data_IF_802694106560
#
_entry.id   IF_802694106560
#
_cell.length_a   1.000
_cell.length_b   1.000
_cell.length_c   1.000
_cell.angle_alpha   90.00
_cell.angle_beta   90.00
_cell.angle_gamma   90.00
#
_symmetry.space_group_name_H-M   'P 1'
#
loop_
_entity.id
_entity.type
_entity.pdbx_description
1 polymer ?
#
# COMPACT_ATOMS: atom_id res chain seq x y z
N UNK A 1 4.28 -36.16 19.35
CA UNK A 1 4.30 -37.16 18.15
C UNK A 1 3.27 -37.04 17.00
N UNK A 2 2.09 -36.29 17.23
CA UNK A 2 1.32 -36.13 15.72
C UNK A 2 2.27 -34.80 15.24
N UNK A 3 2.37 -33.44 15.82
CA UNK A 3 3.13 -32.25 15.44
C UNK A 3 4.64 -32.47 14.61
N UNK A 4 5.18 -33.67 15.44
CA UNK A 4 6.71 -34.27 14.93
C UNK A 4 6.43 -35.22 13.15
N UNK A 5 5.20 -35.80 13.08
CA UNK A 5 5.06 -35.95 11.78
C UNK A 5 4.72 -35.24 10.90
N UNK A 6 4.12 -34.27 11.34
CA UNK A 6 3.60 -32.97 10.45
C UNK A 6 2.32 -33.42 9.57
N UNK A 7 1.82 -33.81 9.92
CA UNK A 7 0.49 -34.59 10.10
C UNK A 7 -0.57 -33.32 9.20
N UNK A 8 -1.34 -33.47 8.28
CA UNK A 8 -2.27 -32.37 7.68
C UNK A 8 -3.30 -31.63 8.48
N UNK A 9 -3.99 -32.85 9.65
CA UNK A 9 -4.54 -32.22 10.75
C UNK A 9 -4.24 -31.28 11.11
N UNK A 10 -2.69 -30.93 11.75
CA UNK A 10 -1.87 -29.81 12.75
C UNK A 10 -2.02 -28.60 11.45
N UNK A 11 -1.82 -28.73 10.37
CA UNK A 11 -1.69 -27.07 9.12
C UNK A 11 -3.07 -26.53 9.70
N UNK A 12 -4.40 -27.61 9.49
CA UNK A 12 -5.32 -26.43 9.77
C UNK A 12 -6.03 -26.05 11.21
N UNK A 13 -4.88 -27.15 12.24
CA UNK A 13 -5.49 -26.50 13.86
C UNK A 13 -4.12 -25.29 13.90
N UNK A 14 -3.04 -24.86 13.22
CA UNK A 14 -2.23 -23.97 13.02
C UNK A 14 -2.85 -22.92 12.79
N UNK A 15 -3.40 -22.75 11.83
CA UNK A 15 -4.28 -21.45 11.06
C UNK A 15 -5.22 -20.76 12.19
N UNK A 16 -5.81 -21.88 12.66
CA UNK A 16 -6.73 -21.22 13.66
C UNK A 16 -6.16 -21.06 15.00
N UNK A 17 -5.18 -21.69 15.34
CA UNK A 17 -4.28 -20.76 16.60
C UNK A 17 -3.53 -19.67 16.29
N UNK A 18 -2.77 -19.53 15.26
CA UNK A 18 -2.23 -18.13 14.55
C UNK A 18 -3.07 -16.64 14.72
N UNK A 19 -4.40 -16.85 14.70
CA UNK A 19 -5.47 -16.04 14.31
C UNK A 19 -5.24 -15.30 15.47
N UNK A 20 -5.34 -13.70 15.13
CA UNK A 20 -5.51 -13.26 16.01
C UNK A 20 -4.22 -12.86 17.04
N UNK A 21 -3.15 -13.66 16.62
CA UNK A 21 -2.03 -13.68 17.75
C UNK A 21 -0.94 -13.16 17.22
N UNK A 22 -0.53 -11.60 17.88
CA UNK A 22 0.50 -11.29 16.82
C UNK A 22 1.79 -11.79 17.50
N UNK A 23 2.75 -11.47 16.31
CA UNK A 23 4.16 -11.94 16.47
C UNK A 23 4.77 -10.51 16.82
N UNK A 24 6.10 -10.23 17.21
CA UNK A 24 7.06 -9.52 16.65
C UNK A 24 8.15 -9.73 16.21
N UNK A 25 8.30 -8.77 15.37
CA UNK A 25 9.48 -8.83 14.38
C UNK A 25 10.58 -7.68 14.86
N UNK A 26 11.78 -8.24 15.31
CA UNK A 26 12.96 -7.64 15.20
C UNK A 26 14.42 -7.65 14.19
N UNK A 27 14.68 -6.78 13.50
CA UNK A 27 16.19 -6.63 12.83
C UNK A 27 16.84 -6.38 13.64
N UNK A 28 18.31 -6.88 13.90
CA UNK A 28 19.71 -6.27 14.68
C UNK A 28 20.27 -5.27 13.56
N UNK A 29 21.14 -4.48 13.64
CA UNK A 29 20.76 -3.70 15.42
C UNK A 29 19.62 -2.86 15.15
N UNK A 30 19.44 -3.00 16.50
CA UNK A 30 18.24 -2.16 16.89
C UNK A 30 18.52 -0.19 16.99
N UNK A 31 18.84 0.27 16.28
CA UNK A 31 19.49 1.90 16.39
C UNK A 31 17.57 2.64 17.10
N UNK A 32 16.36 1.99 16.86
CA UNK A 32 15.48 2.92 17.51
C UNK A 32 13.71 2.22 17.22
N UNK A 33 13.23 2.67 18.40
CA UNK A 33 11.83 1.93 18.36
C UNK A 33 10.99 1.39 17.45
N UNK A 34 11.11 1.86 16.50
CA UNK A 34 10.48 1.58 15.03
C UNK A 34 11.41 -0.17 14.34
N UNK A 35 12.56 -0.82 15.16
CA UNK A 35 13.15 -1.59 14.63
C UNK A 35 12.60 -2.73 15.34
N UNK A 36 11.53 -2.82 16.30
CA UNK A 36 10.34 -3.77 16.29
C UNK A 36 9.39 -3.49 16.24
N UNK A 37 8.28 -4.11 15.29
CA UNK A 37 7.34 -3.87 15.52
C UNK A 37 6.32 -5.36 15.37
N UNK A 38 4.86 -5.37 15.74
CA UNK A 38 3.94 -6.42 15.97
C UNK A 38 3.42 -6.47 14.55
N UNK A 39 3.48 -7.70 13.93
CA UNK A 39 2.57 -8.24 13.06
C UNK A 39 1.72 -8.79 13.21
N UNK A 40 0.44 -9.81 11.92
CA UNK A 40 -0.30 -10.29 12.47
C UNK A 40 0.35 -12.06 11.23
N UNK A 41 0.40 -12.79 11.72
CA UNK A 41 1.76 -14.05 10.92
C UNK A 41 0.62 -14.30 9.89
N UNK A 42 0.75 -14.68 8.83
CA UNK A 42 0.32 -15.49 7.81
C UNK A 42 0.91 -16.26 7.17
N UNK A 43 0.44 -17.86 7.07
CA UNK A 43 0.94 -18.85 6.77
C UNK A 43 1.39 -18.72 5.00
N UNK A 44 2.83 -19.14 5.15
CA UNK A 44 3.15 -19.03 3.66
C UNK A 44 4.30 -20.35 3.15
N UNK A 45 3.87 -20.72 2.38
CA UNK A 45 4.71 -22.05 1.72
C UNK A 45 6.79 -21.56 1.52
N UNK A 46 7.38 -21.90 2.03
CA UNK A 46 8.59 -22.14 1.85
C UNK A 46 9.41 -21.58 3.61
N UNK A 47 10.55 -21.09 3.19
CA UNK A 47 11.96 -21.13 4.25
C UNK A 47 11.71 -19.60 4.80
N UNK A 48 11.37 -18.82 3.91
CA UNK A 48 11.80 -16.88 4.19
C UNK A 48 10.68 -16.59 4.64
N UNK A 49 10.61 -15.38 5.64
CA UNK A 49 9.27 -14.63 5.99
C UNK A 49 9.52 -13.33 4.64
N UNK A 50 8.13 -13.66 5.09
CA UNK A 50 7.36 -12.31 3.92
C UNK A 50 7.09 -11.01 4.42
N UNK A 51 8.01 -9.83 3.91
CA UNK A 51 8.05 -8.65 4.61
C UNK A 51 7.51 -7.96 3.81
N UNK A 52 6.56 -6.65 4.58
CA UNK A 52 5.81 -5.89 3.73
C UNK A 52 7.01 -4.80 3.40
N UNK A 53 6.92 -4.27 1.94
CA UNK A 53 8.34 -3.23 1.55
C UNK A 53 7.92 -1.80 2.20
N UNK A 54 6.73 -1.29 2.80
CA UNK A 54 6.59 -0.30 3.48
C UNK A 54 6.96 -0.17 4.86
N UNK A 55 7.47 -1.15 4.86
CA UNK A 55 7.93 -1.58 6.59
C UNK A 55 9.45 -1.56 6.45
N UNK A 56 10.21 -1.83 5.31
CA UNK A 56 11.47 -1.91 5.01
C UNK A 56 12.71 -0.76 5.51
N UNK A 57 12.04 0.45 5.48
CA UNK A 57 12.87 1.69 5.96
C UNK A 57 12.76 1.82 7.35
N UNK A 58 11.79 1.67 8.05
CA UNK A 58 11.87 1.58 9.75
C UNK A 58 12.81 0.21 10.07
N UNK A 59 12.44 -0.70 9.36
CA UNK A 59 13.55 -1.64 9.91
C UNK A 59 15.31 -1.29 9.60
N UNK A 60 15.31 -0.48 8.23
CA UNK A 60 16.49 0.13 8.04
C UNK A 60 16.93 -1.95 7.20
N UNK A 61 15.89 -2.48 6.76
CA UNK A 61 16.23 -3.49 5.81
C UNK A 61 16.19 -3.57 4.07
N UNK A 62 17.21 -4.37 3.58
CA UNK A 62 16.63 -4.85 2.42
C UNK A 62 16.57 -6.32 1.64
N UNK A 63 16.43 -6.75 0.70
CA UNK A 63 16.05 -8.35 0.34
C UNK A 63 17.83 -8.90 0.07
N UNK A 64 18.63 -8.79 0.14
CA UNK A 64 19.78 -9.33 -0.42
C UNK A 64 20.84 -10.08 1.05
N UNK A 65 19.84 -11.08 1.59
CA UNK A 65 19.79 -11.67 2.47
C UNK A 65 20.06 -11.42 4.12
N UNK A 66 19.54 -10.18 4.35
CA UNK A 66 19.08 -10.05 5.52
C UNK A 66 18.02 -10.92 6.31
N UNK A 67 18.30 -10.90 7.82
CA UNK A 67 17.60 -11.86 8.71
C UNK A 67 17.20 -11.01 9.61
N UNK A 68 16.14 -12.18 10.27
CA UNK A 68 14.79 -11.04 11.09
C UNK A 68 14.55 -11.84 12.78
N UNK A 69 14.87 -11.95 13.56
CA UNK A 69 13.88 -12.61 14.32
C UNK A 69 12.62 -12.22 14.95
N UNK A 70 11.95 -13.69 15.15
CA UNK A 70 9.88 -13.59 15.28
C UNK A 70 10.36 -14.05 16.99
N UNK A 71 9.51 -13.41 17.91
CA UNK A 71 9.61 -13.25 18.79
C UNK A 71 7.52 -13.36 19.46
N UNK A 72 7.64 -14.22 19.95
CA UNK A 72 6.02 -14.50 20.38
C UNK A 72 5.54 -14.35 21.96
N UNK A 73 4.67 -13.06 21.72
CA UNK A 73 4.24 -12.69 23.01
C UNK A 73 3.44 -13.80 23.70
N UNK A 74 3.58 -14.14 24.94
CA UNK A 74 3.33 -15.19 25.42
C UNK A 74 1.47 -14.83 26.15
N UNK A 75 1.88 -13.83 27.05
CA UNK A 75 0.53 -13.54 27.93
C UNK A 75 -0.37 -12.51 27.73
N UNK A 76 -1.87 -12.66 27.90
CA UNK A 76 -2.78 -11.83 27.19
C UNK A 76 -2.36 -10.59 27.24
N UNK A 77 -1.50 -10.01 28.14
CA UNK A 77 -1.40 -8.76 28.77
C UNK A 77 -0.04 -7.82 27.66
N UNK A 78 0.80 -9.10 26.75
CA UNK A 78 2.07 -8.87 26.24
C UNK A 78 0.72 -8.87 24.74
N UNK A 79 0.21 -10.19 24.17
CA UNK A 79 -0.99 -9.78 23.06
C UNK A 79 -1.31 -8.56 22.83
N UNK A 80 -2.25 -7.63 23.64
CA UNK A 80 -2.42 -7.05 23.98
C UNK A 80 -2.24 -5.61 23.91
N UNK A 81 -0.57 -5.72 24.27
CA UNK A 81 0.24 -4.58 23.99
C UNK A 81 0.93 -4.74 22.78
N UNK A 82 1.44 -5.53 22.19
CA UNK A 82 1.41 -6.04 20.92
C UNK A 82 0.39 -5.49 19.88
N UNK A 83 -0.85 -5.84 19.86
CA UNK A 83 -1.57 -5.16 18.97
C UNK A 83 -1.90 -3.71 19.54
N UNK A 84 -1.92 -3.07 20.43
CA UNK A 84 -2.44 -2.12 20.89
C UNK A 84 -1.49 -1.42 20.49
N UNK A 85 -0.28 -0.87 20.49
CA UNK A 85 0.84 -0.34 20.89
C UNK A 85 2.03 -0.50 19.95
N UNK A 86 2.06 -2.11 19.11
CA UNK A 86 3.15 -1.92 18.65
C UNK A 86 2.99 -2.56 17.37
N UNK A 87 1.40 -2.35 17.09
CA UNK A 87 1.16 -3.49 15.39
C UNK A 87 1.41 -2.01 14.01
N UNK A 88 2.39 -2.32 13.49
CA UNK A 88 2.94 -1.80 12.29
C UNK A 88 1.99 -0.76 11.65
N UNK A 89 0.81 -1.22 11.25
CA UNK A 89 -0.27 -0.46 10.95
C UNK A 89 -0.43 1.21 11.97
N UNK A 90 -0.37 1.49 13.22
CA UNK A 90 -0.39 2.26 13.93
C UNK A 90 1.19 3.47 14.02
N UNK A 91 2.20 2.48 13.43
CA UNK A 91 3.57 3.32 13.59
C UNK A 91 3.51 3.85 12.07
N UNK A 92 3.02 4.91 11.81
CA UNK A 92 3.11 5.36 10.63
C UNK A 92 3.62 7.11 10.53
N UNK A 93 4.41 7.44 12.44
CA UNK A 93 5.13 8.38 12.19
C UNK A 93 6.32 8.27 12.85
N UNK A 94 7.64 8.66 12.25
CA UNK A 94 8.61 8.88 13.13
C UNK A 94 8.24 9.65 14.58
N UNK A 95 9.04 9.09 15.75
CA UNK A 95 8.73 9.88 17.26
C UNK A 95 9.81 10.87 17.02
N UNK A 96 10.77 11.23 16.04
CA UNK A 96 11.71 12.29 16.11
C UNK A 96 11.04 13.58 15.78
N UNK A 97 10.55 13.67 14.68
CA UNK A 97 10.10 14.27 13.96
C UNK A 97 8.91 14.89 13.36
N UNK A 98 8.03 13.67 13.94
CA UNK A 98 6.90 13.62 13.20
C UNK A 98 6.54 13.37 11.62
N UNK A 99 7.40 13.04 11.09
CA UNK A 99 7.32 12.91 9.25
C UNK A 99 6.91 11.36 9.65
N UNK A 100 6.22 11.20 8.16
CA UNK A 100 5.98 9.92 7.55
C UNK A 100 7.10 9.21 7.49
N UNK A 101 6.92 7.83 8.09
CA UNK A 101 8.18 6.81 8.26
C UNK A 101 7.51 5.87 7.07
N UNK A 102 6.81 5.02 6.97
CA UNK A 102 5.91 4.50 5.50
C UNK A 102 5.79 5.27 4.40
N UNK A 103 6.74 5.74 3.85
CA UNK A 103 6.81 5.53 2.53
C UNK A 103 7.00 5.05 1.46
N UNK A 104 6.57 5.38 0.29
CA UNK A 104 6.46 4.50 -0.87
C UNK A 104 8.22 5.20 -1.51
N UNK A 105 8.84 3.91 -1.74
CA UNK A 105 10.20 4.15 -2.01
C UNK A 105 10.53 3.07 -3.64
N UNK A 106 11.44 3.55 -4.70
CA UNK A 106 11.75 2.91 -5.60
C UNK A 106 10.28 2.81 -7.02
N UNK A 107 10.16 1.50 -7.14
CA UNK A 107 8.90 0.49 -7.95
C UNK A 107 8.39 1.59 -7.76
N UNK A 108 7.71 1.53 -6.56
CA UNK A 108 6.38 2.22 -6.48
C UNK A 108 6.26 3.87 -6.60
N UNK A 109 7.55 4.53 -6.36
CA UNK A 109 7.26 6.21 -7.03
C UNK A 109 7.35 6.29 -8.48
N UNK A 110 8.60 5.06 -8.92
CA UNK A 110 8.38 4.98 -10.81
C UNK A 110 7.26 4.82 -10.82
N UNK A 111 6.47 3.58 -10.56
CA UNK A 111 5.17 3.72 -11.08
C UNK A 111 4.57 4.62 -10.98
N UNK A 112 3.78 5.37 -10.45
CA UNK A 112 3.22 6.53 -9.90
C UNK A 112 3.66 7.56 -10.77
N UNK A 113 4.94 8.13 -10.79
CA UNK A 113 5.45 8.99 -11.78
C UNK A 113 5.12 8.39 -13.54
N UNK A 114 5.25 7.22 -13.51
CA UNK A 114 4.84 6.90 -15.11
C UNK A 114 3.78 7.14 -15.16
N UNK A 115 2.39 6.45 -14.41
CA UNK A 115 1.20 6.31 -14.49
C UNK A 115 0.77 7.87 -14.54
N UNK A 116 1.61 8.92 -14.03
CA UNK A 116 0.73 10.58 -13.97
C UNK A 116 1.52 11.54 -14.60
N UNK A 117 2.66 10.98 -15.93
CA UNK A 117 3.19 11.63 -16.92
C UNK A 117 2.30 12.22 -17.91
N UNK A 118 2.63 13.32 -18.02
CA UNK A 118 1.68 13.67 -19.69
C UNK A 118 2.92 13.76 -20.73
N UNK A 119 1.95 13.07 -21.67
CA UNK A 119 3.18 12.98 -23.32
C UNK A 119 2.00 13.69 -24.06
N UNK A 120 2.65 15.09 -24.52
CA UNK A 120 1.57 15.68 -25.67
C UNK A 120 1.00 15.10 -26.66
N UNK A 121 1.94 14.04 -27.47
CA UNK A 121 2.20 13.43 -28.50
C UNK A 121 1.84 12.28 -28.34
N UNK A 122 1.54 11.46 -27.46
CA UNK A 122 0.81 10.52 -27.39
C UNK A 122 -0.43 10.20 -27.78
N UNK A 123 -0.66 8.47 -28.44
CA UNK A 123 -1.89 8.31 -29.33
C UNK A 123 -2.48 8.48 -28.42
N UNK A 124 -3.91 9.09 -29.27
CA UNK A 124 -5.51 9.37 -28.52
C UNK A 124 -5.18 10.63 -27.85
N UNK A 125 -4.54 11.74 -27.88
CA UNK A 125 -4.95 13.00 -27.24
C UNK A 125 -5.57 13.94 -27.88
N UNK A 126 -6.41 14.68 -26.99
CA UNK A 126 -7.01 15.94 -27.43
C UNK A 126 -8.73 14.64 -27.66
N UNK A 127 -8.78 13.60 -27.31
CA UNK A 127 -9.81 13.15 -27.21
C UNK A 127 -10.86 13.50 -26.22
N UNK A 128 -11.89 13.15 -26.23
CA UNK A 128 -13.31 13.77 -25.13
C UNK A 128 -13.92 12.78 -24.78
N UNK A 129 -14.12 12.65 -23.47
CA UNK A 129 -14.58 11.82 -22.44
C UNK A 129 -15.68 11.80 -21.91
N UNK A 130 -16.88 10.91 -22.25
CA UNK A 130 -18.20 11.71 -20.93
C UNK A 130 -18.13 11.30 -19.73
N UNK A 131 -17.20 10.56 -19.49
CA UNK A 131 -16.96 9.60 -17.61
C UNK A 131 -15.39 9.72 -17.47
N UNK A 132 -14.98 9.24 -16.38
CA UNK A 132 -14.04 8.05 -16.31
C UNK A 132 -13.81 6.68 -17.20
N UNK A 133 -14.95 6.04 -16.90
CA UNK A 133 -15.57 4.65 -17.10
C UNK A 133 -15.26 4.71 -18.98
N UNK A 134 -15.90 5.51 -19.41
CA UNK A 134 -15.42 5.58 -21.39
C UNK A 134 -14.03 5.99 -21.10
N UNK A 135 -13.55 6.27 -20.28
CA UNK A 135 -11.83 6.74 -20.86
C UNK A 135 -11.19 5.25 -20.45
N UNK A 136 -11.92 4.80 -19.51
CA UNK A 136 -10.51 3.19 -19.08
C UNK A 136 -11.13 2.40 -20.37
N UNK A 137 -12.30 2.44 -20.58
CA UNK A 137 -12.78 1.45 -22.03
C UNK A 137 -12.28 1.68 -23.08
N UNK A 138 -11.77 3.18 -23.90
CA UNK A 138 -10.99 3.41 -24.85
C UNK A 138 -9.36 3.17 -24.39
N UNK A 139 -8.95 2.62 -23.10
CA UNK A 139 -7.55 2.24 -22.61
C UNK A 139 -7.60 1.06 -23.02
N UNK A 140 -8.62 0.27 -22.57
CA UNK A 140 -8.84 -0.95 -22.86
C UNK A 140 -8.91 -1.59 -24.15
N UNK A 141 -9.42 -0.71 -25.21
CA UNK A 141 -9.24 -0.94 -26.29
C UNK A 141 -8.27 -0.83 -27.15
N UNK A 142 -7.08 0.18 -26.81
CA UNK A 142 -6.05 0.36 -27.05
C UNK A 142 -6.03 1.93 -27.86
N UNK A 143 -7.33 2.99 -27.61
CA UNK A 143 -7.40 3.79 -28.39
C UNK A 143 -7.03 5.03 -27.72
N UNK A 144 -6.34 5.48 -26.45
CA UNK A 144 -5.57 5.89 -25.78
C UNK A 144 -4.61 5.43 -25.23
N UNK A 145 -3.15 6.16 -24.83
CA UNK A 145 -2.92 5.30 -24.04
C UNK A 145 -2.20 6.37 -22.39
N UNK A 146 -1.89 5.84 -21.57
CA UNK A 146 -1.97 6.27 -19.93
C UNK A 146 -1.40 7.55 -20.04
N UNK A 147 -0.82 8.26 -20.87
CA UNK A 147 -0.22 9.33 -21.44
C UNK A 147 -0.51 10.64 -21.80
N UNK A 148 -1.15 10.07 -22.85
CA UNK A 148 -2.19 10.91 -23.30
C UNK A 148 -3.31 11.94 -22.92
N UNK A 149 -3.19 13.41 -23.27
CA UNK A 149 -4.13 14.41 -22.35
C UNK A 149 -5.50 14.32 -23.02
N UNK A 150 -6.06 14.02 -22.09
CA UNK A 150 -7.44 13.71 -22.62
C UNK A 150 -8.67 14.77 -21.81
N UNK A 151 -9.55 15.29 -22.29
CA UNK A 151 -10.65 16.07 -21.68
C UNK A 151 -12.06 14.98 -21.14
N UNK A 152 -12.01 14.63 -19.79
CA UNK A 152 -13.36 14.21 -19.46
C UNK A 152 -14.18 15.56 -18.24
N UNK A 153 -15.21 14.49 -18.68
CA UNK A 153 -16.38 15.28 -17.97
C UNK A 153 -16.24 14.67 -16.37
N UNK A 154 -16.05 15.78 -15.23
CA UNK A 154 -16.68 15.49 -14.57
C UNK A 154 -17.66 16.05 -13.14
N UNK A 155 -18.26 15.71 -12.17
CA UNK A 155 -19.15 16.22 -11.53
C UNK A 155 -18.90 15.94 -10.41
N UNK A 156 -18.37 17.30 -9.70
CA UNK A 156 -18.19 17.32 -8.10
C UNK A 156 -18.99 18.35 -7.39
N UNK A 157 -18.95 17.69 -5.77
CA UNK A 157 -19.91 18.94 -5.16
C UNK A 157 -18.89 19.56 -4.24
N UNK A 158 -18.63 20.73 -4.41
CA UNK A 158 -17.70 21.52 -3.30
C UNK A 158 -18.58 22.17 -2.29
N UNK A 159 -19.87 21.71 -1.42
CA UNK A 159 -20.72 22.28 -1.04
C UNK A 159 -21.66 23.11 -1.29
N UNK A 160 -21.06 23.54 -2.83
CA UNK A 160 -22.26 24.84 -3.57
C UNK A 160 -23.49 23.93 -4.47
N UNK A 161 -23.44 22.27 -4.24
CA UNK A 161 -24.31 22.03 -5.58
C UNK A 161 -23.20 21.49 -6.42
N UNK A 162 -23.63 20.04 -7.25
CA UNK A 162 -22.75 19.67 -7.73
C UNK A 162 -22.79 20.45 -9.34
N UNK A 163 -21.63 20.57 -9.40
CA UNK A 163 -21.07 21.49 -10.49
C UNK A 163 -20.45 20.10 -11.61
N UNK A 164 -20.50 20.77 -12.49
CA UNK A 164 -20.19 19.87 -13.75
C UNK A 164 -19.20 20.34 -14.98
N UNK A 165 -18.02 20.42 -15.42
CA UNK A 165 -17.27 20.52 -15.92
C UNK A 165 -16.28 19.55 -16.51
N UNK A 166 -16.11 19.90 -17.99
CA UNK A 166 -14.92 19.27 -18.79
C UNK A 166 -13.37 19.23 -18.35
N UNK A 167 -12.51 18.66 -17.67
CA UNK A 167 -11.54 18.71 -17.13
C UNK A 167 -10.43 17.89 -18.05
N UNK A 168 -8.86 18.80 -18.78
CA UNK A 168 -8.14 18.28 -18.83
C UNK A 168 -7.28 16.96 -18.41
N UNK A 169 -7.22 16.09 -17.72
CA UNK A 169 -6.53 15.14 -17.42
C UNK A 169 -5.93 13.86 -18.30
N UNK A 170 -5.39 12.85 -17.73
CA UNK A 170 -4.92 11.56 -18.79
C UNK A 170 -4.92 10.23 -17.98
N UNK A 171 -5.49 9.51 -18.88
CA UNK A 171 -6.21 7.75 -18.06
C UNK A 171 -5.20 7.60 -17.05
N UNK A 172 -3.92 7.75 -17.16
CA UNK A 172 -3.15 7.33 -15.73
C UNK A 172 -3.48 8.06 -14.43
N UNK A 173 -3.99 9.16 -14.41
CA UNK A 173 -3.96 10.15 -13.54
C UNK A 173 -5.55 9.58 -12.85
N UNK A 174 -6.41 9.96 -14.20
CA UNK A 174 -7.68 8.93 -13.25
C UNK A 174 -7.17 8.03 -12.69
N UNK A 175 -6.65 6.80 -12.98
CA UNK A 175 -6.21 5.16 -12.68
C UNK A 175 -5.63 6.14 -10.64
N UNK A 176 -4.87 6.26 -10.94
CA UNK A 176 -4.07 7.20 -9.71
C UNK A 176 -4.68 7.40 -8.60
N UNK A 177 -6.09 8.29 -9.21
CA UNK A 177 -6.92 9.57 -8.14
C UNK A 177 -7.83 8.07 -8.20
N UNK A 178 -8.57 7.61 -8.55
CA UNK A 178 -9.62 6.02 -7.71
C UNK A 178 -9.65 6.00 -6.38
N UNK A 179 -8.43 5.20 -5.87
CA UNK A 179 -8.27 5.13 -4.65
C UNK A 179 -8.17 5.99 -3.49
N UNK A 180 -7.99 6.88 -3.79
CA UNK A 180 -7.88 8.63 -3.12
C UNK A 180 -8.94 9.39 -2.72
N UNK A 181 -9.06 9.20 -1.52
CA UNK A 181 -10.42 10.15 -1.68
C UNK A 181 -11.09 11.29 -1.78
N UNK A 182 -11.66 11.41 -2.75
CA UNK A 182 -12.29 12.64 -3.29
C UNK A 182 -12.47 13.43 -2.86
N UNK A 183 -12.31 13.67 -1.46
CA UNK A 183 -12.68 15.19 -0.40
C UNK A 183 -11.67 15.40 0.39
N UNK A 184 -10.56 14.98 -0.22
CA UNK A 184 -9.16 15.49 0.25
C UNK A 184 -8.77 17.21 -0.13
N UNK A 185 -10.28 17.75 -0.31
CA UNK A 185 -9.89 19.02 -0.97
C UNK A 185 -9.25 19.43 -2.67
N UNK A 186 -9.46 20.17 -3.49
CA UNK A 186 -9.23 20.50 -4.26
C UNK A 186 -7.28 20.86 -4.14
N UNK A 187 -6.50 20.22 -4.04
CA UNK A 187 -5.43 20.60 -4.11
C UNK A 187 -4.78 20.61 -6.18
N UNK A 188 -4.26 22.13 -6.05
CA UNK A 188 -4.15 22.12 -7.84
C UNK A 188 -2.94 21.18 -7.98
N UNK A 189 -3.03 20.42 -8.67
CA UNK A 189 -1.52 19.49 -8.70
C UNK A 189 -1.46 19.53 -10.43
N UNK A 190 -1.51 21.03 -11.32
CA UNK A 190 -0.77 21.30 -12.30
C UNK A 190 1.32 20.90 -11.87
#
# INVERSE_FOLDING_TARGET
KKVERASTEVWDSLETVIKGHPVLLNRAPTLHRLGIQAFEPVLVEGHAIKLHPLVCTPFNADFDGDQMAVHLPLSTEAQREAKMLMLASGNLLKPSDGEPVTVPTQDMILGSYYLTMVNPEDPGHDKVFRDEDEALMAYAEHIVTLQAPVKVRRTMDFGNGPETALVTTTVGKIIFNTPIPQDLGYVDRT
#
